data_IF_433309221610
#
_entry.id   IF_433309221610
#
_cell.length_a   1.000
_cell.length_b   1.000
_cell.length_c   1.000
_cell.angle_alpha   90.00
_cell.angle_beta   90.00
_cell.angle_gamma   90.00
#
_symmetry.space_group_name_H-M   'P 1'
#
loop_
_entity.id
_entity.type
_entity.pdbx_description
1 polymer ?
#
# COMPACT_ATOMS: atom_id res chain seq x y z
N UNK A 1 -17.00 -21.87 28.48
CA UNK A 1 -16.82 -20.97 27.03
C UNK A 1 -15.10 -20.53 27.30
N UNK A 2 -14.68 -20.77 26.62
CA UNK A 2 -13.31 -20.73 26.24
C UNK A 2 -12.86 -19.21 25.88
N UNK A 3 -12.30 -18.41 26.50
CA UNK A 3 -11.61 -17.64 26.41
C UNK A 3 -10.84 -17.43 25.36
N UNK A 4 -11.31 -16.05 24.27
CA UNK A 4 -10.84 -15.63 22.63
C UNK A 4 -9.79 -14.76 23.18
N UNK A 5 -8.18 -15.67 23.10
CA UNK A 5 -7.46 -15.04 23.43
C UNK A 5 -7.37 -14.19 21.77
N UNK A 6 -7.41 -12.86 21.55
CA UNK A 6 -7.23 -11.84 20.84
C UNK A 6 -6.00 -11.48 20.95
N UNK A 7 -4.91 -12.14 20.53
CA UNK A 7 -4.02 -11.87 20.21
C UNK A 7 -3.98 -11.28 18.89
N UNK A 8 -4.03 -10.26 18.91
CA UNK A 8 -3.29 -9.17 17.76
C UNK A 8 -2.14 -9.20 17.94
N UNK A 9 -1.99 -10.45 17.16
CA UNK A 9 0.03 -10.39 17.24
C UNK A 9 0.25 -8.78 16.04
N UNK A 10 1.13 -8.18 16.78
CA UNK A 10 1.67 -6.69 16.18
C UNK A 10 2.04 -7.22 14.98
N UNK A 11 1.27 -6.98 13.75
CA UNK A 11 2.04 -7.18 12.77
C UNK A 11 2.79 -6.34 12.12
N UNK A 12 4.28 -6.59 11.52
CA UNK A 12 5.06 -5.64 11.42
C UNK A 12 4.56 -4.91 10.48
N UNK A 13 5.36 -3.48 10.57
CA UNK A 13 4.45 -2.30 8.97
C UNK A 13 5.51 -2.59 8.38
N UNK A 14 5.16 -1.75 6.71
CA UNK A 14 5.73 -2.21 6.49
C UNK A 14 5.59 -0.47 5.75
N UNK A 15 6.48 0.04 4.45
CA UNK A 15 6.50 1.37 3.79
C UNK A 15 6.72 0.68 2.67
N UNK A 16 5.20 1.18 1.72
CA UNK A 16 5.31 0.56 0.19
C UNK A 16 4.91 2.09 -0.71
N UNK A 17 5.90 2.56 -1.33
CA UNK A 17 5.73 3.49 -2.23
C UNK A 17 5.48 3.39 -3.46
N UNK A 18 3.93 3.39 -3.64
CA UNK A 18 3.35 3.70 -4.83
C UNK A 18 3.37 4.88 -6.25
N UNK A 19 3.94 5.20 -7.18
CA UNK A 19 3.57 6.01 -8.07
C UNK A 19 2.88 5.78 -9.27
N UNK A 20 1.55 6.77 -9.64
CA UNK A 20 0.71 6.33 -10.60
C UNK A 20 0.65 7.37 -11.81
N UNK A 21 0.72 7.51 -12.74
CA UNK A 21 0.53 8.60 -13.88
C UNK A 21 -0.80 7.90 -14.39
N UNK A 22 -1.82 8.89 -15.17
CA UNK A 22 -2.92 8.83 -15.91
C UNK A 22 -2.40 8.81 -17.53
N UNK A 23 -3.35 8.88 -18.15
CA UNK A 23 -2.56 8.75 -19.90
C UNK A 23 -2.06 9.89 -20.14
N UNK A 24 -2.78 11.25 -19.85
CA UNK A 24 -2.72 12.31 -19.84
C UNK A 24 -1.37 13.12 -19.58
N UNK A 25 -0.63 12.41 -18.58
CA UNK A 25 0.28 13.33 -17.53
C UNK A 25 1.92 13.29 -18.74
N UNK A 26 2.42 14.43 -18.53
CA UNK A 26 3.62 14.57 -18.83
C UNK A 26 4.96 14.13 -18.30
N UNK A 27 5.92 13.75 -18.58
CA UNK A 27 6.83 12.40 -18.14
C UNK A 27 7.45 13.37 -17.08
N UNK A 28 7.14 12.77 -15.92
CA UNK A 28 7.68 13.47 -15.09
C UNK A 28 6.29 13.88 -13.75
N UNK A 29 5.73 13.87 -14.54
CA UNK A 29 4.51 14.13 -13.20
C UNK A 29 3.36 13.16 -12.68
N UNK A 30 4.00 11.84 -12.44
CA UNK A 30 3.63 11.01 -11.59
C UNK A 30 3.34 11.15 -10.38
N UNK A 31 2.58 11.30 -10.05
CA UNK A 31 2.05 10.90 -8.29
C UNK A 31 2.30 10.26 -7.40
N UNK A 32 3.53 10.45 -6.69
CA UNK A 32 3.68 9.50 -5.70
C UNK A 32 3.01 9.49 -3.78
N UNK A 33 2.58 8.22 -3.41
CA UNK A 33 2.65 7.99 -2.58
C UNK A 33 3.14 6.72 -1.78
N UNK A 34 3.06 6.94 -0.14
CA UNK A 34 3.51 5.99 0.52
C UNK A 34 2.70 5.16 1.66
N UNK A 35 2.44 4.21 1.70
CA UNK A 35 0.98 3.37 2.39
C UNK A 35 1.86 2.51 2.96
N UNK A 36 1.53 2.44 4.58
CA UNK A 36 1.91 1.66 5.66
C UNK A 36 1.01 0.59 6.17
N UNK A 37 1.24 -0.42 5.42
CA UNK A 37 -0.05 -1.53 5.75
C UNK A 37 1.06 -2.52 6.84
N UNK A 38 0.38 -2.94 7.84
CA UNK A 38 0.94 -3.88 8.45
C UNK A 38 0.44 -5.27 7.76
N UNK A 39 1.57 -6.23 7.76
CA UNK A 39 1.10 -7.51 7.35
C UNK A 39 2.81 -8.47 7.22
N UNK A 40 2.00 -10.02 7.03
CA UNK A 40 3.25 -10.90 7.82
C UNK A 40 4.06 -10.78 6.81
N UNK A 41 3.78 -10.35 5.43
CA UNK A 41 4.36 -10.37 4.46
C UNK A 41 4.88 -9.56 4.04
N UNK A 42 5.95 -9.19 2.95
CA UNK A 42 6.10 -8.32 1.78
C UNK A 42 5.10 -8.33 0.75
N UNK A 43 4.77 -9.79 0.03
CA UNK A 43 3.82 -10.03 -0.84
C UNK A 43 2.54 -9.52 -0.46
N UNK A 44 2.36 -9.54 0.86
CA UNK A 44 0.89 -9.03 1.62
C UNK A 44 0.84 -7.43 1.40
N UNK A 45 1.66 -6.81 2.36
CA UNK A 45 2.00 -5.54 2.65
C UNK A 45 1.62 -4.68 0.95
N UNK A 46 2.35 -5.33 -0.16
CA UNK A 46 2.44 -5.09 -1.50
C UNK A 46 1.18 -5.01 -2.04
N UNK A 47 0.12 -6.19 -1.88
CA UNK A 47 -1.25 -6.56 -2.33
C UNK A 47 -1.93 -5.19 -1.46
N UNK A 48 -2.22 -4.94 -0.44
CA UNK A 48 -2.51 -4.08 0.82
C UNK A 48 -2.55 -2.61 0.04
N UNK A 49 -1.18 -2.39 -0.05
CA UNK A 49 -0.88 -0.99 -0.46
C UNK A 49 -1.60 -0.39 -1.77
N UNK A 50 -1.43 -1.66 -2.88
CA UNK A 50 -2.01 -1.68 -4.17
C UNK A 50 -3.58 -1.48 -4.19
N UNK A 51 -4.34 -2.26 -3.47
CA UNK A 51 -5.73 -2.30 -3.30
C UNK A 51 -6.10 -1.04 -2.36
N UNK A 52 -5.22 -0.12 -1.74
CA UNK A 52 -5.51 1.27 -0.95
C UNK A 52 -5.50 2.15 -2.14
N UNK A 53 -4.50 1.67 -2.93
CA UNK A 53 -3.70 2.76 -4.01
C UNK A 53 -5.12 2.99 -4.98
N UNK A 54 -5.65 1.71 -5.53
CA UNK A 54 -6.59 1.39 -6.48
C UNK A 54 -7.88 1.55 -5.95
N UNK A 55 -7.85 1.71 -5.04
CA UNK A 55 -9.50 1.20 -4.39
C UNK A 55 -10.47 2.34 -4.72
N UNK A 56 -11.57 2.47 -3.96
CA UNK A 56 -12.67 3.67 -3.72
C UNK A 56 -12.17 4.13 -2.35
N UNK A 57 -10.80 4.37 -1.88
CA UNK A 57 -10.31 4.92 -0.59
C UNK A 57 -10.35 6.47 -0.93
N UNK A 58 -10.34 7.43 0.09
CA UNK A 58 -10.18 8.22 0.63
C UNK A 58 -8.43 8.73 0.41
N UNK A 59 -7.72 7.85 0.38
CA UNK A 59 -5.99 8.08 -0.21
C UNK A 59 -5.76 7.32 -1.73
N UNK A 60 -6.63 7.11 -2.53
CA UNK A 60 -6.39 6.46 -3.71
C UNK A 60 -6.04 7.54 -4.76
N UNK A 61 -4.62 7.08 -5.11
CA UNK A 61 -4.19 7.65 -5.96
C UNK A 61 -4.19 7.34 -7.69
N UNK A 62 -4.54 5.98 -7.73
CA UNK A 62 -4.93 5.60 -9.22
C UNK A 62 -6.02 5.85 -9.45
N UNK A 63 -6.35 6.28 -10.48
CA UNK A 63 -7.65 6.53 -11.25
C UNK A 63 -8.07 5.41 -12.49
N UNK A 64 -8.89 5.16 -12.26
CA UNK A 64 -9.79 4.12 -13.38
C UNK A 64 -8.74 3.76 -14.63
N UNK A 65 -7.73 4.78 -15.58
CA UNK A 65 -6.95 4.79 -16.49
C UNK A 65 -6.09 5.05 -16.08
N UNK A 66 -5.28 5.04 -14.70
CA UNK A 66 -4.02 5.54 -14.31
C UNK A 66 -3.03 3.73 -14.77
N UNK A 67 -2.09 4.34 -15.39
CA UNK A 67 -0.93 3.51 -15.04
C UNK A 67 -0.28 3.65 -13.20
N UNK A 68 0.51 2.62 -12.88
CA UNK A 68 0.70 2.55 -11.65
C UNK A 68 2.34 1.95 -11.48
N UNK A 69 3.11 1.98 -10.77
CA UNK A 69 3.97 0.70 -10.04
C UNK A 69 4.25 1.58 -8.46
N UNK A 70 4.94 0.10 -8.47
CA UNK A 70 5.40 0.24 -6.56
C UNK A 70 7.27 0.09 -6.71
N UNK A 71 7.57 1.44 -6.46
CA UNK A 71 8.82 2.09 -6.95
C UNK A 71 9.49 1.33 -5.81
N UNK A 72 8.87 1.45 -4.48
CA UNK A 72 9.73 1.03 -2.91
C UNK A 72 9.04 0.29 -2.23
N UNK A 73 9.77 -0.09 -1.46
CA UNK A 73 9.34 -1.69 -0.31
C UNK A 73 10.19 -1.27 0.59
N UNK A 74 9.81 -1.10 1.65
CA UNK A 74 10.83 -0.96 3.04
C UNK A 74 10.60 -1.49 4.09
N UNK A 75 11.19 -2.28 5.16
CA UNK A 75 10.21 -3.16 6.25
C UNK A 75 11.49 -4.39 6.27
N UNK A 76 10.53 -5.48 7.40
CA UNK A 76 9.06 -5.24 8.22
C UNK A 76 10.20 -4.08 9.00
N UNK A 77 9.16 -3.02 9.57
CA UNK A 77 9.48 -2.42 10.96
C UNK A 77 8.39 -3.04 11.81
N UNK A 78 9.54 -3.13 13.44
CA UNK A 78 8.46 -3.66 14.08
C UNK A 78 7.52 -2.16 14.44
N UNK A 79 6.18 -2.48 14.80
CA UNK A 79 4.94 -1.93 14.76
C UNK A 79 4.65 -0.86 16.11
#
# INVERSE_FOLDING_TARGET
MSEQKDTTQELPEWEIGIRAWGPDHEPGEADYEHYHPQAETKEKAIEMAKEEATGIGINSIVGIADSYEVYMVEGPFDA
#
